data_IF_489899493444
#
_entry.id   IF_489899493444
#
_cell.length_a   1.000
_cell.length_b   1.000
_cell.length_c   1.000
_cell.angle_alpha   90.00
_cell.angle_beta   90.00
_cell.angle_gamma   90.00
#
_symmetry.space_group_name_H-M   'P 1'
#
loop_
_entity.id
_entity.type
_entity.pdbx_description
1 polymer ?
#
# COMPACT_ATOMS: atom_id res chain seq x y z
N UNK A 1 -35.86 2.50 -31.87
CA UNK A 1 -34.99 1.51 -31.54
C UNK A 1 -33.86 1.59 -30.60
N UNK A 2 -34.97 1.39 -29.35
CA UNK A 2 -34.08 1.31 -28.04
C UNK A 2 -32.97 0.28 -27.71
N UNK A 3 -31.40 1.00 -27.66
CA UNK A 3 -30.22 0.51 -27.68
C UNK A 3 -30.14 0.24 -26.10
N UNK A 4 -30.00 -1.05 -26.33
CA UNK A 4 -29.46 -1.88 -24.71
C UNK A 4 -27.84 -1.71 -24.60
N UNK A 5 -27.47 -0.43 -24.31
CA UNK A 5 -26.21 -0.35 -23.84
C UNK A 5 -25.86 -1.60 -22.74
N UNK A 6 -24.84 -2.34 -22.85
CA UNK A 6 -24.32 -3.18 -22.02
C UNK A 6 -23.61 -2.98 -20.75
N UNK A 7 -24.14 -2.40 -19.76
CA UNK A 7 -23.97 -1.51 -18.56
C UNK A 7 -23.25 -2.40 -17.82
N UNK A 8 -22.44 -3.32 -18.22
CA UNK A 8 -22.07 -4.70 -17.49
C UNK A 8 -20.75 -4.09 -17.15
N UNK A 9 -19.65 -3.63 -17.83
CA UNK A 9 -18.26 -3.29 -17.82
C UNK A 9 -18.25 -2.47 -16.71
N UNK A 10 -18.73 -1.00 -16.37
CA UNK A 10 -19.00 -0.16 -16.13
C UNK A 10 -19.16 -0.28 -14.35
N UNK A 11 -19.83 -1.20 -13.86
CA UNK A 11 -19.97 -1.32 -12.51
C UNK A 11 -19.14 -2.37 -11.67
N UNK A 12 -18.09 -3.12 -12.28
CA UNK A 12 -17.05 -3.59 -12.07
C UNK A 12 -15.86 -2.34 -11.30
N UNK A 13 -15.94 -1.55 -12.48
CA UNK A 13 -14.83 -0.27 -11.90
C UNK A 13 -15.50 0.33 -11.12
N UNK A 14 -16.60 0.76 -10.64
CA UNK A 14 -16.88 1.18 -9.41
C UNK A 14 -17.19 0.77 -8.29
N UNK A 15 -17.33 -0.65 -8.42
CA UNK A 15 -17.08 -1.65 -7.29
C UNK A 15 -15.64 -1.80 -6.81
N UNK A 16 -14.74 -1.93 -7.23
CA UNK A 16 -13.39 -1.72 -7.36
C UNK A 16 -12.76 -0.71 -7.17
N UNK A 17 -13.40 0.40 -7.25
CA UNK A 17 -13.05 1.78 -6.74
C UNK A 17 -13.73 1.95 -5.49
N UNK A 18 -15.21 1.56 -5.18
CA UNK A 18 -15.18 1.58 -3.32
C UNK A 18 -14.35 1.16 -2.34
N UNK A 19 -13.89 0.03 -3.07
CA UNK A 19 -13.00 -1.03 -2.21
C UNK A 19 -11.85 -0.53 -1.91
N UNK A 20 -11.53 0.17 -2.96
CA UNK A 20 -10.26 0.78 -2.98
C UNK A 20 -10.07 1.72 -1.54
N UNK A 21 -11.25 2.63 -2.11
CA UNK A 21 -11.68 3.62 -0.87
C UNK A 21 -11.71 3.41 0.18
N UNK A 22 -12.43 2.34 0.64
CA UNK A 22 -12.94 1.78 2.16
C UNK A 22 -11.24 0.91 2.25
N UNK A 23 -10.21 0.30 1.37
CA UNK A 23 -9.08 -0.26 2.22
C UNK A 23 -8.39 1.03 2.91
N UNK A 24 -8.35 1.93 1.87
CA UNK A 24 -7.19 3.55 1.97
C UNK A 24 -7.89 3.72 3.24
N UNK A 25 -9.27 4.43 3.71
CA UNK A 25 -9.55 4.88 4.81
C UNK A 25 -9.65 3.56 5.61
N UNK A 26 -9.71 2.52 6.09
CA UNK A 26 -9.50 1.50 7.07
C UNK A 26 -7.68 1.62 7.41
N UNK A 27 -6.75 1.46 6.01
CA UNK A 27 -5.72 1.71 6.68
C UNK A 27 -5.42 3.11 7.13
N UNK A 28 -5.59 4.16 6.95
CA UNK A 28 -5.45 5.46 7.32
C UNK A 28 -5.89 5.77 8.94
N UNK A 29 -7.01 5.15 8.92
CA UNK A 29 -7.22 4.98 10.74
C UNK A 29 -6.45 4.20 11.01
N UNK A 30 -5.93 3.06 10.62
CA UNK A 30 -5.08 1.74 11.31
C UNK A 30 -3.86 2.80 11.82
N UNK A 31 -3.24 3.91 10.77
CA UNK A 31 -1.64 4.37 10.81
C UNK A 31 -1.74 5.25 11.78
N UNK A 32 -3.31 5.73 12.72
CA UNK A 32 -3.26 7.02 13.92
C UNK A 32 -2.72 5.92 15.40
N UNK A 33 -2.86 5.09 15.36
CA UNK A 33 -2.62 3.87 16.41
C UNK A 33 -1.41 3.15 16.27
N UNK A 34 -0.52 3.25 17.76
CA UNK A 34 0.22 2.60 18.12
C UNK A 34 0.83 1.29 17.00
N UNK A 35 1.68 1.63 16.24
CA UNK A 35 2.15 0.67 15.21
C UNK A 35 2.64 -0.74 15.79
N UNK A 36 2.19 -1.84 16.10
CA UNK A 36 2.54 -2.78 16.74
C UNK A 36 2.89 -4.13 15.50
N UNK A 37 3.47 -4.79 15.42
CA UNK A 37 3.92 -6.27 14.34
C UNK A 37 2.73 -6.78 13.81
N UNK A 38 1.39 -7.23 14.17
CA UNK A 38 0.69 -7.12 12.94
C UNK A 38 -0.16 -6.10 12.65
N UNK A 39 -0.25 -5.07 13.15
CA UNK A 39 -0.60 -4.12 12.57
C UNK A 39 -0.14 -3.83 10.64
N UNK A 40 1.47 -3.09 11.50
CA UNK A 40 2.51 -3.32 10.19
C UNK A 40 2.09 -4.73 9.06
N UNK A 41 1.84 -5.59 9.54
CA UNK A 41 1.77 -7.24 8.29
C UNK A 41 -0.15 -6.39 7.59
N UNK A 42 -1.24 -6.11 8.72
CA UNK A 42 -2.47 -5.76 8.15
C UNK A 42 -2.37 -4.49 6.66
N UNK A 43 -1.20 -3.31 7.04
CA UNK A 43 -0.88 -2.37 6.65
C UNK A 43 -0.43 -2.60 5.01
N UNK A 44 0.95 -3.80 5.22
CA UNK A 44 1.26 -4.52 4.10
C UNK A 44 0.57 -5.01 3.17
N UNK A 45 -0.30 -5.91 4.11
CA UNK A 45 -1.10 -6.64 3.03
C UNK A 45 -2.58 -5.94 2.45
N UNK A 46 -2.63 -4.61 3.09
CA UNK A 46 -3.76 -3.65 2.08
C UNK A 46 -3.04 -2.88 1.45
N UNK A 47 -1.86 -2.78 1.25
CA UNK A 47 -1.27 -2.15 0.03
C UNK A 47 -0.83 -3.21 -1.08
N UNK A 48 -0.53 -4.56 -0.68
CA UNK A 48 -0.80 -5.41 -2.27
C UNK A 48 -2.43 -5.56 -2.49
N UNK A 49 -2.96 -5.37 -1.29
CA UNK A 49 -4.30 -5.85 -1.77
C UNK A 49 -4.89 -4.74 -2.89
N UNK A 50 -4.48 -3.37 -2.52
CA UNK A 50 -4.59 -2.40 -3.48
C UNK A 50 -4.19 -2.35 -4.99
N UNK A 51 -3.05 -3.11 -4.90
CA UNK A 51 -1.67 -2.91 -5.87
C UNK A 51 -2.91 -4.33 -7.11
N UNK A 52 -2.83 -5.46 -6.60
CA UNK A 52 -3.55 -6.54 -7.26
C UNK A 52 -4.63 -5.79 -7.41
N UNK A 53 -5.69 -5.40 -6.74
CA UNK A 53 -7.07 -4.69 -7.37
C UNK A 53 -6.84 -4.05 -8.74
N UNK A 54 -5.95 -2.81 -8.37
CA UNK A 54 -5.41 -1.94 -9.96
C UNK A 54 -4.84 -2.57 -11.07
N UNK A 55 -3.87 -3.43 -11.27
CA UNK A 55 -3.60 -4.47 -11.62
C UNK A 55 -4.66 -5.21 -12.16
N UNK A 56 -4.90 -6.19 -11.96
CA UNK A 56 -6.21 -6.99 -12.10
C UNK A 56 -7.19 -6.53 -12.79
N UNK A 57 -8.02 -4.86 -12.30
CA UNK A 57 -9.05 -4.51 -12.84
C UNK A 57 -8.93 -3.45 -13.76
N UNK A 58 -8.22 -2.85 -12.72
CA UNK A 58 -7.90 -1.28 -13.87
C UNK A 58 -6.47 -1.19 -15.26
N UNK A 59 -5.85 -2.54 -15.14
CA UNK A 59 -4.58 -2.23 -15.81
C UNK A 59 -5.07 -3.87 -16.67
N UNK A 60 -6.19 -4.69 -16.88
CA UNK A 60 -6.50 -5.63 -17.27
C UNK A 60 -5.38 -6.61 -17.39
N UNK A 61 -5.01 -6.81 -16.79
CA UNK A 61 -3.67 -7.79 -16.65
C UNK A 61 -4.21 -9.24 -16.35
N UNK A 62 -5.72 -9.43 -16.03
CA UNK A 62 -6.34 -10.45 -15.62
C UNK A 62 -6.63 -11.18 -17.42
N UNK A 63 -6.86 -9.96 -18.32
CA UNK A 63 -7.21 -10.76 -19.92
C UNK A 63 -5.85 -10.72 -20.61
N UNK A 64 -4.36 -10.18 -19.97
CA UNK A 64 -3.42 -10.30 -20.68
C UNK A 64 -2.18 -11.03 -20.83
N UNK A 65 -1.44 -11.19 -21.35
CA UNK A 65 -0.29 -12.01 -21.44
C UNK A 65 0.30 -11.58 -20.21
N UNK A 66 1.10 -13.24 -19.42
CA UNK A 66 1.53 -13.25 -18.38
C UNK A 66 2.79 -12.52 -18.33
N UNK A 67 3.45 -12.25 -19.44
CA UNK A 67 4.92 -11.33 -19.27
C UNK A 67 4.33 -10.22 -18.79
N UNK A 68 3.13 -9.43 -18.85
CA UNK A 68 2.59 -8.03 -18.05
C UNK A 68 2.99 -7.89 -16.30
N UNK A 69 2.27 -9.53 -16.25
CA UNK A 69 2.07 -9.42 -14.45
C UNK A 69 3.16 -9.72 -14.38
N UNK A 70 4.17 -10.18 -14.67
CA UNK A 70 5.59 -10.52 -14.27
C UNK A 70 6.49 -9.26 -14.40
N UNK A 71 6.11 -8.63 -15.17
CA UNK A 71 7.06 -7.15 -15.11
C UNK A 71 6.25 -6.48 -14.26
N UNK A 72 5.00 -6.20 -14.30
CA UNK A 72 4.44 -4.85 -12.56
C UNK A 72 4.67 -5.59 -11.38
N UNK A 73 5.00 -6.88 -11.50
CA UNK A 73 5.09 -7.61 -9.97
C UNK A 73 6.59 -7.32 -9.62
N UNK A 74 7.12 -7.48 -10.56
CA UNK A 74 8.93 -7.05 -10.53
C UNK A 74 9.05 -5.86 -10.03
N UNK A 75 8.21 -4.06 -11.41
CA UNK A 75 8.63 -2.99 -10.71
C UNK A 75 8.07 -3.01 -9.30
N UNK A 76 6.69 -3.42 -9.25
CA UNK A 76 6.39 -2.80 -7.57
C UNK A 76 7.31 -3.60 -6.54
N UNK A 77 7.80 -4.83 -6.52
CA UNK A 77 8.77 -5.81 -5.66
C UNK A 77 10.44 -4.46 -5.62
N UNK A 78 10.87 -4.10 -6.70
CA UNK A 78 11.77 -3.62 -6.69
C UNK A 78 12.12 -1.88 -6.61
N UNK A 79 10.56 -1.04 -6.51
CA UNK A 79 10.50 0.09 -6.49
C UNK A 79 9.84 0.27 -4.91
N UNK A 80 9.52 -0.84 -4.85
CA UNK A 80 9.18 -1.11 -2.90
C UNK A 80 10.20 -1.76 -2.27
N UNK A 81 11.42 -2.26 -2.60
CA UNK A 81 12.64 -2.54 -2.14
C UNK A 81 13.62 -1.75 -1.82
N UNK A 82 13.98 -1.06 -3.17
CA UNK A 82 14.54 0.40 -3.29
C UNK A 82 13.98 1.65 -2.14
N UNK A 83 12.81 1.52 -2.03
CA UNK A 83 12.25 2.79 -0.71
C UNK A 83 12.22 1.84 0.15
N UNK A 84 12.56 0.87 0.69
CA UNK A 84 12.50 0.04 1.69
C UNK A 84 13.75 0.31 2.34
N UNK A 85 15.08 0.41 1.24
CA UNK A 85 16.43 0.47 1.68
C UNK A 85 16.80 2.01 2.02
N UNK A 86 16.17 2.72 1.54
CA UNK A 86 16.11 4.35 1.15
C UNK A 86 15.86 5.18 2.45
N UNK A 87 14.57 4.45 2.87
CA UNK A 87 14.04 4.85 4.08
C UNK A 87 14.21 4.18 5.75
N UNK A 88 14.77 3.01 5.67
CA UNK A 88 14.85 2.11 6.88
C UNK A 88 15.81 2.55 7.77
N UNK A 89 17.45 3.00 6.73
CA UNK A 89 18.38 3.38 7.80
C UNK A 89 18.01 4.55 8.42
N UNK A 90 17.27 5.70 7.35
CA UNK A 90 16.86 7.02 8.11
C UNK A 90 15.40 7.12 9.17
N UNK A 91 14.45 5.91 9.65
CA UNK A 91 13.94 5.62 10.63
C UNK A 91 14.86 5.74 11.86
N UNK A 92 15.37 4.35 11.64
CA UNK A 92 16.64 4.09 12.30
C UNK A 92 17.38 4.81 13.05
N UNK A 93 18.23 6.41 12.03
CA UNK A 93 18.86 7.46 12.85
C UNK A 93 17.71 7.93 13.46
N UNK A 94 16.67 8.28 13.01
CA UNK A 94 15.45 8.85 14.02
C UNK A 94 15.58 8.66 15.35
N UNK A 95 15.39 7.15 15.30
CA UNK A 95 14.92 6.82 16.49
C UNK A 95 16.20 6.36 17.78
N UNK A 96 17.63 6.10 16.95
CA UNK A 96 18.57 6.39 17.56
C UNK A 96 18.84 7.93 18.56
N UNK A 97 18.49 9.23 17.54
CA UNK A 97 18.73 10.44 18.08
C UNK A 97 17.84 10.39 19.35
N UNK A 98 16.41 10.20 18.97
CA UNK A 98 15.81 10.65 20.40
C UNK A 98 15.97 10.25 21.36
N UNK A 99 16.80 8.73 21.42
CA UNK A 99 17.36 8.33 22.78
C UNK A 99 18.05 8.93 23.35
N UNK A 100 19.12 9.06 22.42
CA UNK A 100 19.99 10.59 22.68
C UNK A 100 20.03 11.35 23.27
N UNK A 101 18.86 12.19 23.31
CA UNK A 101 18.35 13.45 23.49
C UNK A 101 17.86 13.55 24.68
N UNK A 102 17.01 12.06 24.78
CA UNK A 102 16.18 12.23 26.46
C UNK A 102 17.21 11.40 27.61
N UNK A 103 18.63 10.63 27.26
CA UNK A 103 19.90 10.78 28.14
C UNK A 103 20.22 11.69 28.54
N UNK A 104 20.32 12.86 27.36
CA UNK A 104 20.60 14.17 27.93
C UNK A 104 19.92 14.89 28.85
N UNK A 105 18.74 15.18 28.92
CA UNK A 105 17.59 15.54 29.67
C UNK A 105 17.32 14.99 30.93
N UNK A 106 17.40 13.57 31.12
CA UNK A 106 17.34 12.93 32.20
C UNK A 106 18.69 13.14 33.66
N UNK A 107 19.62 13.13 33.17
CA UNK A 107 21.16 13.23 33.68
C UNK A 107 21.28 14.46 34.54
N UNK A 108 20.18 15.39 34.45
CA UNK A 108 20.39 16.49 35.22
C UNK A 108 19.80 17.10 36.32
N UNK A 109 19.16 15.73 37.16
CA UNK A 109 18.62 16.17 38.57
C UNK A 109 19.34 14.94 38.97
#
# INVERSE_FOLDING_TARGET
MSETHPVSGYRIYWIVWFILLLVTLGMMLLGTTALTTALILVLLAGMLLKASLIGGYFMHLRFERASLIVIVAVGILATAGILFFLIAPDGLRVLNSSQSADLHVGGGR
#
